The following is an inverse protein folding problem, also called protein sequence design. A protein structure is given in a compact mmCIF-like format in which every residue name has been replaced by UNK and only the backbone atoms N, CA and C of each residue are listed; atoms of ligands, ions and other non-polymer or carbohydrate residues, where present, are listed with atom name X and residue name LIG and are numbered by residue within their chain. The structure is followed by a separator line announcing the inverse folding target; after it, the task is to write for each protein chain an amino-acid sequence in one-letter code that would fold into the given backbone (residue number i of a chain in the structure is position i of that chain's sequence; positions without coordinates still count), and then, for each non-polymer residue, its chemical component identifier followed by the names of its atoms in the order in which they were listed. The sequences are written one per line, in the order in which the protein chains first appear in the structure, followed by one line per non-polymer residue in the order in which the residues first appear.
data_IF_207229950712
#
_entry.id   IF_207229950712
#
_cell.length_a   1.000
_cell.length_b   1.000
_cell.length_c   1.000
_cell.angle_alpha   90.00
_cell.angle_beta   90.00
_cell.angle_gamma   90.00
#
_symmetry.space_group_name_H-M   'P 1'
#
loop_
_entity.id
_entity.type
_entity.pdbx_description
1 polymer ?
#
# COMPACT_ATOMS: atom_id res chain seq x y z
N UNK A 1 9.31 -33.41 -15.59
CA UNK A 1 9.85 -33.28 -16.96
C UNK A 1 10.48 -34.32 -17.69
N UNK A 2 10.60 -35.37 -18.63
CA UNK A 2 11.32 -35.86 -19.32
C UNK A 2 11.62 -35.24 -20.51
N UNK A 3 11.78 -33.94 -20.54
CA UNK A 3 12.19 -33.24 -21.98
C UNK A 3 13.54 -32.90 -22.05
N UNK A 4 14.06 -32.58 -20.97
CA UNK A 4 15.77 -31.88 -20.25
C UNK A 4 15.19 -30.10 -20.54
N UNK A 5 14.00 -29.67 -20.85
CA UNK A 5 14.38 -28.22 -21.20
C UNK A 5 14.29 -27.55 -19.43
N UNK A 6 15.28 -26.35 -19.19
CA UNK A 6 15.69 -26.00 -18.22
C UNK A 6 15.40 -24.20 -18.42
N UNK A 7 14.70 -23.91 -17.87
CA UNK A 7 14.09 -22.65 -18.01
C UNK A 7 14.93 -21.24 -16.77
N UNK A 8 14.75 -20.37 -16.50
CA UNK A 8 15.51 -19.83 -15.61
C UNK A 8 15.41 -18.46 -16.07
N UNK A 9 15.19 -17.38 -14.87
CA UNK A 9 14.74 -16.07 -15.07
C UNK A 9 15.39 -14.87 -13.69
N UNK A 10 15.55 -14.14 -13.81
CA UNK A 10 16.19 -13.15 -13.13
C UNK A 10 15.70 -11.98 -12.83
N UNK A 11 15.55 -11.49 -11.42
CA UNK A 11 14.94 -10.53 -11.51
C UNK A 11 15.67 -9.72 -10.43
N UNK A 12 16.66 -8.44 -11.04
CA UNK A 12 17.42 -7.60 -10.37
C UNK A 12 17.13 -6.87 -9.08
N UNK A 13 15.86 -6.30 -9.26
CA UNK A 13 14.94 -5.70 -8.33
C UNK A 13 13.43 -6.04 -8.64
N UNK A 14 13.15 -6.29 -7.29
CA UNK A 14 11.41 -7.14 -6.82
C UNK A 14 10.86 -5.57 -6.99
N UNK A 15 9.51 -5.73 -7.09
CA UNK A 15 8.37 -4.63 -7.07
C UNK A 15 8.46 -4.05 -5.85
N UNK A 16 8.54 -2.57 -5.23
CA UNK A 16 8.61 -1.92 -4.04
C UNK A 16 9.98 -2.14 -3.33
N UNK A 17 10.85 -2.54 -3.88
CA UNK A 17 12.85 -2.41 -4.04
C UNK A 17 12.76 -0.58 -4.29
N UNK A 18 13.50 -0.08 -3.85
CA UNK A 18 13.75 1.65 -3.97
C UNK A 18 14.34 2.12 -5.58
N UNK A 19 14.89 1.19 -5.94
CA UNK A 19 15.19 1.09 -7.23
C UNK A 19 13.68 0.39 -8.51
N UNK A 20 12.63 0.33 -8.02
CA UNK A 20 11.56 -0.61 -8.89
C UNK A 20 10.17 -0.34 -7.92
N UNK A 21 9.96 0.98 -7.43
CA UNK A 21 8.88 1.37 -6.51
C UNK A 21 7.69 1.31 -6.48
N UNK A 22 6.85 1.00 -5.43
CA UNK A 22 5.52 0.82 -6.27
C UNK A 22 5.12 2.52 -6.41
N UNK A 23 4.22 2.56 -8.23
CA UNK A 23 3.44 3.83 -8.19
C UNK A 23 2.06 3.78 -6.96
N UNK A 24 2.11 5.07 -6.84
CA UNK A 24 1.08 6.13 -6.07
C UNK A 24 -0.19 4.42 -6.05
N UNK A 25 -0.92 4.08 -6.97
CA UNK A 25 -1.80 3.83 -7.30
C UNK A 25 -1.73 1.97 -6.57
N UNK A 26 -0.64 1.71 -6.37
CA UNK A 26 -0.41 0.07 -6.39
C UNK A 26 0.11 0.22 -4.68
N UNK A 27 0.51 1.42 -4.48
CA UNK A 27 0.60 1.77 -3.04
C UNK A 27 -0.68 1.75 -2.42
N UNK A 28 -1.54 2.67 -2.99
CA UNK A 28 -2.51 2.80 -2.18
C UNK A 28 -4.03 1.54 -1.87
N UNK A 29 -3.72 0.57 -3.16
CA UNK A 29 -4.32 -0.44 -3.24
C UNK A 29 -3.48 -1.63 -2.23
N UNK A 30 -2.02 -1.55 -2.16
CA UNK A 30 -2.05 -2.35 -1.27
C UNK A 30 -2.48 -2.05 0.40
N UNK A 31 -2.47 -0.49 0.51
CA UNK A 31 -2.91 -0.03 1.74
C UNK A 31 -4.50 -0.35 1.87
N UNK A 32 -5.03 0.03 1.03
CA UNK A 32 -6.67 -0.53 0.98
C UNK A 32 -7.00 -2.11 1.32
N UNK A 33 -5.78 -2.67 0.85
CA UNK A 33 -6.05 -4.50 1.50
C UNK A 33 -5.53 -5.00 2.18
N UNK A 34 -4.96 -3.84 3.05
CA UNK A 34 -4.52 -4.08 4.67
C UNK A 34 -5.45 -3.73 5.45
N UNK A 35 -5.90 -2.63 5.37
CA UNK A 35 -6.95 -1.65 5.97
C UNK A 35 -8.26 -2.79 6.54
N UNK A 36 -8.26 -3.55 5.40
CA UNK A 36 -9.84 -4.11 5.19
C UNK A 36 -10.04 -5.38 6.47
N UNK A 37 -10.95 -4.99 6.76
CA UNK A 37 -11.11 -5.55 8.02
C UNK A 37 -11.45 -5.17 8.83
N UNK A 38 -11.01 -4.41 10.08
CA UNK A 38 -10.99 -3.68 11.23
C UNK A 38 -11.48 -2.17 10.76
N UNK A 39 -11.23 -1.45 9.57
CA UNK A 39 -11.99 -0.53 8.87
C UNK A 39 -12.47 -0.59 7.38
N UNK A 40 -13.82 0.07 8.33
CA UNK A 40 -14.74 0.36 6.67
C UNK A 40 -14.01 0.95 5.63
N UNK A 41 -14.20 0.22 4.24
CA UNK A 41 -13.82 1.41 3.18
C UNK A 41 -13.29 2.97 3.05
N UNK A 42 -14.75 3.34 4.17
CA UNK A 42 -14.91 4.86 3.95
C UNK A 42 -13.53 5.04 4.92
N UNK A 43 -13.47 4.36 5.73
CA UNK A 43 -12.24 4.61 7.28
C UNK A 43 -10.86 4.86 6.08
N UNK A 44 -10.95 3.68 5.60
CA UNK A 44 -9.41 3.09 4.95
C UNK A 44 -9.35 4.33 4.13
N UNK A 45 -10.44 4.97 3.38
CA UNK A 45 -10.06 6.06 1.94
C UNK A 45 -9.78 7.26 2.84
N UNK A 46 -10.34 7.87 4.12
CA UNK A 46 -10.40 9.06 4.99
C UNK A 46 -8.80 8.92 5.27
N UNK A 47 -7.96 7.79 5.58
CA UNK A 47 -7.11 7.85 6.07
C UNK A 47 -6.18 8.20 5.08
N UNK A 48 -6.30 6.91 3.90
CA UNK A 48 -5.78 7.71 3.08
C UNK A 48 -5.08 8.91 2.50
N UNK A 49 -6.60 9.47 2.40
CA UNK A 49 -6.49 11.09 1.95
C UNK A 49 -5.78 12.20 3.39
N UNK A 50 -5.59 11.67 3.95
CA UNK A 50 -5.21 12.41 5.41
C UNK A 50 -3.29 12.39 5.40
N UNK A 51 -3.15 11.07 4.86
CA UNK A 51 -2.03 10.73 4.70
C UNK A 51 -1.13 11.10 3.58
N UNK A 52 -2.02 11.34 2.43
CA UNK A 52 -1.58 11.85 1.16
C UNK A 52 -1.10 13.79 1.60
N UNK A 53 -2.09 14.20 2.33
CA UNK A 53 -2.20 15.74 2.54
C UNK A 53 -1.85 15.63 3.83
N UNK A 54 -0.65 15.05 4.95
CA UNK A 54 -0.36 14.73 6.22
C UNK A 54 0.29 16.15 6.55
N UNK A 55 0.62 17.09 5.21
CA UNK A 55 1.47 18.72 5.81
C UNK A 55 0.63 19.59 6.29
N UNK A 56 -1.05 19.08 5.18
CA UNK A 56 -2.12 20.19 5.51
C UNK A 56 -2.84 19.82 6.66
N UNK A 57 -2.67 18.64 7.35
CA UNK A 57 -3.45 18.68 9.10
C UNK A 57 -2.89 19.69 10.29
N UNK A 58 -3.69 20.39 10.67
CA UNK A 58 -3.71 21.08 11.54
C UNK A 58 -3.25 20.31 13.34
N UNK A 59 -4.29 19.02 12.95
CA UNK A 59 -4.36 18.65 14.19
C UNK A 59 -3.80 16.71 14.01
N UNK A 60 -2.72 16.09 14.58
CA UNK A 60 -2.90 14.88 13.65
C UNK A 60 -3.69 13.70 14.31
N UNK A 61 -4.00 14.82 15.54
CA UNK A 61 -5.23 13.50 16.42
C UNK A 61 -6.23 13.33 15.41
N UNK A 62 -6.98 13.45 14.45
CA UNK A 62 -7.46 13.92 13.34
C UNK A 62 -7.61 12.65 12.83
N UNK A 63 -6.37 12.53 12.14
CA UNK A 63 -5.60 11.38 11.57
C UNK A 63 -6.11 9.99 12.55
N UNK A 64 -5.72 9.82 13.76
CA UNK A 64 -5.50 9.20 14.48
C UNK A 64 -6.92 8.82 14.92
N UNK A 65 -7.74 9.23 15.44
CA UNK A 65 -9.20 9.33 15.48
C UNK A 65 -10.11 8.40 14.50
N UNK A 66 -9.16 8.45 13.62
CA UNK A 66 -9.77 7.44 12.32
C UNK A 66 -9.62 5.89 12.45
N UNK A 67 -8.58 5.98 13.16
CA UNK A 67 -8.17 4.19 13.21
C UNK A 67 -8.60 3.60 13.94
N UNK A 68 -9.55 3.89 15.07
CA UNK A 68 -10.79 3.29 15.89
C UNK A 68 -11.57 2.79 15.17
N UNK A 69 -11.81 1.31 15.72
CA UNK A 69 -12.56 0.27 15.76
C UNK A 69 -14.18 0.30 16.67
#
# INVERSE_FOLDING_TARGET
TGSGQRFSSQVAYHKGHFKNPLTDAELESKFRSLACGPLSDAQADAILDRLWNLEQLADVGELIRLTKF
#
